data_IF_903459097831
#
_entry.id   IF_903459097831
#
_cell.length_a   1.000
_cell.length_b   1.000
_cell.length_c   1.000
_cell.angle_alpha   90.00
_cell.angle_beta   90.00
_cell.angle_gamma   90.00
#
_symmetry.space_group_name_H-M   'P 1'
#
loop_
_entity.id
_entity.type
_entity.pdbx_description
1 polymer ?
#
# COMPACT_ATOMS: atom_id res chain seq x y z
N UNK A 1 4.41 -13.82 7.80
CA UNK A 1 3.34 -13.19 6.87
C UNK A 1 3.90 -12.00 5.75
N UNK A 2 5.03 -10.95 6.97
CA UNK A 2 5.17 -9.89 6.15
C UNK A 2 6.59 -9.79 5.10
N UNK A 3 6.76 -10.81 4.55
CA UNK A 3 8.35 -10.49 3.46
C UNK A 3 8.13 -10.28 2.52
N UNK A 4 7.66 -9.47 1.78
CA UNK A 4 8.00 -9.15 0.39
C UNK A 4 8.82 -8.87 -0.33
N UNK A 5 9.89 -8.95 -0.17
CA UNK A 5 10.72 -8.81 -0.88
C UNK A 5 11.37 -9.41 -2.06
N UNK A 6 10.65 -10.71 -1.55
CA UNK A 6 10.76 -11.54 -2.76
C UNK A 6 9.15 -11.48 -3.40
N UNK A 7 8.98 -11.58 -4.55
CA UNK A 7 7.56 -11.99 -5.18
C UNK A 7 6.99 -13.14 -4.91
N UNK A 8 5.44 -13.03 -4.62
CA UNK A 8 4.78 -13.90 -3.80
C UNK A 8 3.07 -13.65 -3.93
N UNK A 9 2.16 -14.27 -4.00
CA UNK A 9 0.56 -14.46 -4.03
C UNK A 9 0.43 -13.26 -2.34
N UNK A 10 -0.49 -12.37 -2.99
CA UNK A 10 -1.20 -11.30 -1.87
C UNK A 10 -2.02 -12.71 -1.10
N UNK A 11 -2.56 -13.15 -2.01
CA UNK A 11 -3.65 -14.41 -1.17
C UNK A 11 -2.93 -15.26 -0.60
N UNK A 12 -2.82 -15.71 0.44
CA UNK A 12 -2.08 -16.69 1.56
C UNK A 12 -3.14 -16.95 2.28
N UNK A 13 -3.24 -18.36 2.58
CA UNK A 13 -3.77 -18.62 4.08
C UNK A 13 -3.14 -18.71 5.05
N UNK A 14 -3.51 -19.00 5.93
CA UNK A 14 -2.47 -19.53 7.12
C UNK A 14 -4.10 -19.85 8.14
N UNK A 15 -4.07 -21.10 8.69
CA UNK A 15 -4.32 -21.60 10.21
C UNK A 15 -6.22 -21.68 9.43
N UNK A 16 -6.50 -22.02 8.17
CA UNK A 16 -7.61 -22.34 7.35
C UNK A 16 -8.35 -20.63 7.26
N UNK A 17 -7.42 -19.63 7.14
CA UNK A 17 -8.19 -18.34 6.72
C UNK A 17 -6.96 -17.91 5.71
N UNK A 18 -8.22 -16.15 5.04
CA UNK A 18 -7.16 -15.80 4.53
C UNK A 18 -6.16 -14.63 5.30
N UNK A 19 -5.10 -14.69 5.04
CA UNK A 19 -4.32 -13.76 5.41
C UNK A 19 -4.61 -12.30 5.18
N UNK A 20 -4.97 -11.18 5.98
CA UNK A 20 -5.34 -9.84 5.93
C UNK A 20 -4.23 -9.02 6.01
N UNK A 21 -3.91 -7.75 5.84
CA UNK A 21 -3.17 -6.78 5.83
C UNK A 21 -3.43 -5.62 5.85
N UNK A 22 -3.39 -4.43 6.83
CA UNK A 22 -3.73 -3.44 7.11
C UNK A 22 -2.89 -2.84 7.95
N UNK A 23 -1.43 -2.38 7.11
CA UNK A 23 -0.04 -2.49 7.97
C UNK A 23 0.52 -1.75 7.48
N UNK A 24 1.14 -0.84 7.79
CA UNK A 24 2.59 -0.10 7.21
C UNK A 24 3.96 -0.37 6.79
N UNK A 25 4.25 -0.81 5.49
CA UNK A 25 5.30 -1.36 5.32
C UNK A 25 6.40 0.01 5.44
N UNK A 26 7.60 -0.27 6.29
CA UNK A 26 8.78 1.39 6.69
C UNK A 26 9.85 0.85 5.29
N UNK A 27 9.74 1.87 4.88
CA UNK A 27 10.33 1.88 3.58
C UNK A 27 11.67 2.73 3.46
N UNK A 28 11.63 3.64 4.68
CA UNK A 28 13.00 4.40 5.36
C UNK A 28 12.57 5.17 6.01
N UNK A 29 13.58 5.64 6.97
CA UNK A 29 13.83 6.40 8.37
C UNK A 29 13.00 7.73 8.55
N UNK A 30 12.91 8.51 6.24
CA UNK A 30 12.14 9.85 6.80
C UNK A 30 12.29 10.14 5.36
N UNK A 31 11.46 10.89 4.97
CA UNK A 31 11.12 10.94 3.22
C UNK A 31 12.54 11.22 2.35
N UNK A 32 12.36 11.37 1.41
CA UNK A 32 13.78 10.61 0.39
C UNK A 32 13.21 11.59 -1.03
N UNK A 33 14.49 10.78 -1.54
CA UNK A 33 13.76 11.09 -3.47
C UNK A 33 13.31 9.52 -3.75
N UNK A 34 12.32 10.17 -4.98
CA UNK A 34 11.37 8.91 -5.81
C UNK A 34 12.26 7.32 -5.62
N UNK A 35 11.62 6.89 -4.83
CA UNK A 35 12.14 5.27 -5.57
C UNK A 35 11.27 4.12 -5.54
N UNK A 36 11.38 3.38 -6.22
CA UNK A 36 10.39 2.33 -5.96
C UNK A 36 10.29 1.45 -5.00
N UNK A 37 8.92 1.50 -4.37
CA UNK A 37 8.43 1.11 -3.10
C UNK A 37 7.86 -0.44 -3.10
N UNK A 38 6.76 -0.48 -4.24
CA UNK A 38 6.30 -1.93 -4.45
C UNK A 38 6.17 -2.43 -5.60
N UNK A 39 6.01 -3.60 -6.44
CA UNK A 39 5.84 -3.93 -7.67
C UNK A 39 4.51 -4.96 -7.13
N UNK A 40 3.10 -5.14 -8.05
CA UNK A 40 2.34 -6.03 -8.13
C UNK A 40 1.92 -6.39 -9.81
N UNK A 41 1.26 -7.38 -9.97
CA UNK A 41 1.14 -8.08 -11.03
C UNK A 41 -0.30 -9.04 -10.75
N UNK A 42 -0.99 -8.49 -11.88
CA UNK A 42 -2.37 -9.54 -11.88
C UNK A 42 -1.92 -10.74 -12.83
N UNK A 43 -2.65 -11.59 -11.39
CA UNK A 43 -1.95 -12.83 -11.86
C UNK A 43 -2.88 -13.92 -13.04
N UNK A 44 -4.18 -13.10 -13.76
CA UNK A 44 -4.68 -13.40 -14.72
C UNK A 44 -4.52 -12.46 -15.94
N UNK A 45 -4.18 -11.27 -15.67
CA UNK A 45 -4.00 -10.09 -16.97
C UNK A 45 -2.82 -10.19 -16.92
N UNK A 46 -1.76 -10.37 -16.42
CA UNK A 46 0.10 -10.28 -16.17
C UNK A 46 0.07 -8.79 -16.14
N UNK A 47 -1.00 -7.87 -16.14
CA UNK A 47 -0.78 -6.15 -16.00
C UNK A 47 0.16 -6.02 -14.43
N UNK A 48 1.43 -5.11 -15.25
CA UNK A 48 2.23 -5.09 -13.63
C UNK A 48 2.04 -3.48 -13.27
N UNK A 49 1.75 -3.46 -12.04
CA UNK A 49 1.96 -2.17 -11.43
C UNK A 49 3.47 -2.02 -10.61
N UNK A 50 4.15 -0.76 -11.17
CA UNK A 50 4.84 -0.65 -9.95
C UNK A 50 4.51 0.89 -9.26
N UNK A 51 5.02 0.84 -8.30
CA UNK A 51 4.32 2.02 -6.94
C UNK A 51 5.83 2.74 -6.74
N UNK A 52 6.18 4.25 -7.23
CA UNK A 52 7.01 4.78 -6.68
C UNK A 52 6.77 5.75 -5.69
N UNK A 53 7.64 6.21 -4.96
CA UNK A 53 7.27 7.27 -3.76
C UNK A 53 8.16 7.93 -2.97
N UNK A 54 8.20 9.16 -2.49
CA UNK A 54 9.37 10.03 -1.88
C UNK A 54 8.45 9.66 -0.47
N UNK A 55 7.84 8.86 -0.10
CA UNK A 55 7.22 8.96 1.21
C UNK A 55 8.28 7.73 1.53
N UNK A 56 8.25 7.72 3.41
CA UNK A 56 8.93 6.93 4.06
C UNK A 56 8.64 5.49 4.62
N UNK A 57 7.20 5.68 4.35
CA UNK A 57 5.73 4.17 4.17
C UNK A 57 5.14 4.04 3.07
N UNK A 58 4.42 3.09 3.01
CA UNK A 58 3.28 2.19 1.86
C UNK A 58 2.30 1.88 3.47
N UNK A 59 1.38 2.06 3.50
CA UNK A 59 0.57 1.42 3.90
C UNK A 59 -0.13 0.02 3.00
N UNK A 60 -0.55 -1.15 2.93
CA UNK A 60 -0.93 -2.12 2.42
C UNK A 60 -2.48 -2.12 3.49
N UNK A 61 -3.29 -2.52 2.65
CA UNK A 61 -4.58 -3.23 3.19
C UNK A 61 -5.24 -4.08 1.81
N UNK A 62 -5.49 -4.63 2.20
CA UNK A 62 -6.47 -5.83 1.42
C UNK A 62 -7.70 -5.60 1.47
N UNK A 63 -8.45 -4.90 1.74
CA UNK A 63 -9.80 -5.02 1.27
C UNK A 63 -10.70 -5.94 2.56
N UNK A 64 -10.24 -6.39 3.25
CA UNK A 64 -10.98 -7.39 4.22
C UNK A 64 -12.14 -6.92 4.82
N UNK A 65 -12.57 -5.33 5.19
CA UNK A 65 -13.93 -5.55 5.20
C UNK A 65 -14.58 -4.74 4.64
N UNK A 66 -14.42 -4.92 3.39
CA UNK A 66 -15.38 -5.11 2.12
C UNK A 66 -16.83 -5.92 2.62
N UNK A 67 -17.34 -6.16 3.61
CA UNK A 67 -18.83 -6.74 4.45
C UNK A 67 -19.60 -6.15 5.15
N UNK A 68 -20.64 -5.90 4.55
CA UNK A 68 -21.28 -7.04 3.23
C UNK A 68 -20.92 -6.34 2.17
N UNK A 69 -21.24 -7.09 0.83
CA UNK A 69 -20.36 -6.71 -0.19
C UNK A 69 -20.88 -5.25 -0.96
N UNK A 70 -20.22 -4.15 -1.26
CA UNK A 70 -20.29 -2.94 -1.62
C UNK A 70 -20.79 -3.22 -3.09
N UNK A 71 -21.83 -2.50 -3.53
CA UNK A 71 -21.91 -1.88 -5.40
C UNK A 71 -20.52 -1.25 -5.97
N UNK A 72 -20.36 -2.35 -7.02
CA UNK A 72 -19.30 -1.95 -8.05
C UNK A 72 -19.53 -1.51 -9.42
N UNK A 73 -18.80 -1.62 -10.23
CA UNK A 73 -18.70 -1.46 -11.29
C UNK A 73 -19.18 -2.39 -12.48
N UNK A 74 -20.31 -2.34 -13.19
CA UNK A 74 -20.75 -3.23 -14.55
C UNK A 74 -21.71 -4.07 -13.83
N UNK A 75 -22.58 -3.74 -12.63
CA UNK A 75 -23.13 -4.86 -12.18
C UNK A 75 -22.36 -6.00 -10.74
N UNK A 76 -20.97 -5.66 -10.91
CA UNK A 76 -20.38 -6.51 -10.08
C UNK A 76 -20.46 -5.77 -8.51
N UNK A 77 -19.97 -6.73 -7.66
CA UNK A 77 -20.09 -6.61 -5.86
C UNK A 77 -18.75 -7.43 -5.25
N UNK A 78 -18.28 -5.74 -5.19
CA UNK A 78 -17.11 -5.72 -4.32
C UNK A 78 -17.20 -6.65 -2.88
N UNK A 79 -16.86 -7.54 -2.66
CA UNK A 79 -16.80 -8.52 -1.14
C UNK A 79 -15.69 -8.38 -0.61
N UNK A 80 -15.06 -8.74 0.48
CA UNK A 80 -14.09 -8.71 1.11
C UNK A 80 -12.61 -9.39 0.04
N UNK A 81 -11.72 -8.71 0.32
CA UNK A 81 -10.39 -9.11 -0.75
C UNK A 81 -10.73 -9.03 -2.43
N UNK A 82 -11.63 -8.29 -2.34
CA UNK A 82 -12.08 -7.99 -4.08
C UNK A 82 -10.87 -6.66 -4.72
N UNK A 83 -10.16 -6.39 -3.87
CA UNK A 83 -8.92 -5.78 -4.55
C UNK A 83 -7.93 -5.16 -3.02
N UNK A 84 -7.36 -4.10 -3.16
CA UNK A 84 -5.74 -3.72 -1.85
C UNK A 84 -5.65 -2.35 -2.80
N UNK A 85 -5.09 -1.67 -1.50
CA UNK A 85 -4.64 -0.46 -1.58
C UNK A 85 -3.00 -0.74 -0.89
N UNK A 86 -2.68 0.50 -1.69
CA UNK A 86 -0.82 0.77 -1.37
C UNK A 86 -1.26 2.28 -1.46
N UNK A 87 -1.09 2.76 0.00
CA UNK A 87 -1.13 3.62 0.58
C UNK A 87 0.36 4.97 0.93
N UNK A 88 1.12 5.49 -0.38
CA UNK A 88 2.35 6.10 0.42
C UNK A 88 2.04 6.99 1.44
N UNK A 89 2.93 7.02 2.41
CA UNK A 89 2.75 7.88 3.74
C UNK A 89 3.73 7.72 4.71
N UNK A 90 3.47 8.94 5.42
CA UNK A 90 4.60 9.00 6.69
C UNK A 90 3.77 7.67 7.64
N UNK A 91 4.26 6.99 8.47
CA UNK A 91 4.05 5.94 9.27
C UNK A 91 2.84 6.54 10.21
N UNK A 92 2.22 5.62 10.37
CA UNK A 92 0.89 6.29 11.65
C UNK A 92 1.15 6.30 12.57
N UNK A 93 0.02 7.40 13.18
CA UNK A 93 0.83 7.92 14.67
C UNK A 93 1.74 8.49 14.86
N UNK A 94 2.72 8.93 13.94
CA UNK A 94 3.79 9.74 13.46
C UNK A 94 3.93 10.75 14.31
N UNK A 95 2.67 11.59 14.60
CA UNK A 95 2.86 12.96 15.94
C UNK A 95 2.72 12.58 17.09
N UNK A 96 2.44 10.96 17.51
CA UNK A 96 2.48 11.24 18.65
C UNK A 96 3.65 9.84 19.26
N UNK A 97 4.85 9.66 17.92
CA UNK A 97 5.81 8.97 18.44
C UNK A 97 7.13 9.71 17.73
N UNK A 98 7.85 10.02 18.96
CA UNK A 98 8.53 10.65 18.24
C UNK A 98 9.81 10.20 17.45
N UNK A 99 10.67 8.69 17.33
CA UNK A 99 11.40 8.31 16.73
C UNK A 99 10.82 7.74 15.05
N UNK A 100 9.74 8.24 14.88
CA UNK A 100 8.85 8.07 13.60
C UNK A 100 9.16 9.11 12.54
N UNK A 101 9.21 8.70 11.35
CA UNK A 101 8.95 10.20 10.38
C UNK A 101 8.13 11.04 10.93
N UNK A 102 8.37 12.64 11.17
CA UNK A 102 7.40 13.10 11.36
C UNK A 102 6.44 14.10 10.23
N UNK A 103 5.39 13.93 10.58
CA UNK A 103 3.95 13.99 9.58
C UNK A 103 4.35 16.13 9.78
N UNK A 104 4.80 16.62 10.95
CA UNK A 104 4.41 18.14 11.40
C UNK A 104 4.81 19.27 10.30
N UNK A 105 4.37 19.98 9.55
CA UNK A 105 4.88 20.95 8.84
C UNK A 105 4.48 22.98 9.52
N UNK A 106 6.04 22.92 9.84
CA UNK A 106 6.03 24.60 10.34
C UNK A 106 5.96 25.74 9.77
N UNK A 107 5.42 26.58 10.07
CA UNK A 107 5.31 28.18 9.05
C UNK A 107 6.52 28.34 8.17
N UNK A 108 6.31 28.45 7.14
CA UNK A 108 7.49 28.87 6.23
C UNK A 108 7.97 27.74 5.46
N UNK A 109 7.83 25.85 6.19
CA UNK A 109 7.82 25.21 5.22
C UNK A 109 6.76 25.00 4.38
N UNK A 110 7.41 23.85 3.19
CA UNK A 110 7.21 23.36 2.11
C UNK A 110 7.04 22.00 2.28
N UNK A 111 5.52 21.91 2.09
CA UNK A 111 5.20 20.11 2.37
C UNK A 111 5.49 19.80 1.03
N UNK A 112 6.00 18.44 0.33
CA UNK A 112 6.34 18.22 -1.12
C UNK A 112 6.05 16.68 -1.03
N UNK A 113 4.91 15.83 -1.74
CA UNK A 113 5.10 14.51 -1.97
C UNK A 113 4.71 14.16 -3.26
N UNK A 114 5.51 13.17 -3.70
CA UNK A 114 5.34 12.48 -5.01
C UNK A 114 5.16 11.04 -5.20
N UNK A 115 3.54 10.87 -5.66
CA UNK A 115 3.58 8.72 -5.70
C UNK A 115 3.06 8.84 -7.46
N UNK A 116 3.89 8.11 -8.06
CA UNK A 116 3.64 7.46 -9.47
C UNK A 116 3.49 6.22 -9.23
N UNK A 117 2.01 5.66 -9.99
CA UNK A 117 1.43 4.66 -10.49
C UNK A 117 1.94 4.34 -11.97
N UNK A 118 3.10 3.32 -11.98
CA UNK A 118 3.29 2.97 -13.75
C UNK A 118 3.11 1.32 -13.61
N UNK A 119 2.03 1.59 -14.84
CA UNK A 119 1.68 0.34 -15.50
C UNK A 119 2.56 0.02 -16.56
N UNK A 120 2.35 -1.48 -16.82
CA UNK A 120 3.12 -2.00 -17.91
C UNK A 120 2.09 -3.17 -18.14
N UNK A 121 2.11 -3.65 -19.60
CA UNK A 121 1.02 -4.05 -20.26
C UNK A 121 2.36 -5.20 -20.34
N UNK A 122 1.09 -6.89 -20.38
CA UNK A 122 2.39 -7.84 -20.78
C UNK A 122 3.18 -7.97 -22.24
#
# INVERSE_FOLDING_TARGET
PFDFRQARPLRMESEGKQVAYDQNFCLASMRGPLKLASWAQGANSGVEMELWTTEPGVQLYTGQYLAPPSPGLEGRRYKAFSGFCLEPQVWPDAPNRPYFPQATLWPGQIYHHVTEYRFRLP
#
